data_IF_678554203255
#
_entry.id   IF_678554203255
#
_cell.length_a   1.000
_cell.length_b   1.000
_cell.length_c   1.000
_cell.angle_alpha   90.00
_cell.angle_beta   90.00
_cell.angle_gamma   90.00
#
_symmetry.space_group_name_H-M   'P 1'
#
loop_
_entity.id
_entity.type
_entity.pdbx_description
1 polymer ?
#
# COMPACT_ATOMS: atom_id res chain seq x y z
N UNK A 1 0.84 14.58 23.15
CA UNK A 1 0.79 12.82 23.27
C UNK A 1 1.41 12.24 22.10
N UNK A 2 0.57 11.95 20.87
CA UNK A 2 1.37 11.80 19.57
C UNK A 2 2.51 11.72 19.24
N UNK A 3 2.38 13.35 19.12
CA UNK A 3 3.53 13.97 18.63
C UNK A 3 5.24 13.66 19.33
N UNK A 4 4.85 13.68 20.76
CA UNK A 4 5.74 13.28 21.67
C UNK A 4 6.54 12.24 21.67
N UNK A 5 5.24 10.53 21.42
CA UNK A 5 5.24 9.70 21.30
C UNK A 5 6.34 9.11 19.88
N UNK A 6 5.88 9.54 18.86
CA UNK A 6 6.86 9.38 17.57
C UNK A 6 8.11 10.18 17.64
N UNK A 7 8.12 11.38 17.93
CA UNK A 7 9.67 12.73 17.75
C UNK A 7 10.28 11.50 18.68
N UNK A 8 9.81 11.04 19.76
CA UNK A 8 11.03 10.12 21.01
C UNK A 8 11.48 9.07 20.29
N UNK A 9 10.92 8.32 19.48
CA UNK A 9 11.63 6.98 18.53
C UNK A 9 12.69 7.57 17.64
N UNK A 10 14.00 7.07 18.53
CA UNK A 10 15.42 6.85 17.37
C UNK A 10 15.65 5.88 16.51
N UNK A 11 16.68 6.57 15.35
CA UNK A 11 16.50 5.18 14.35
C UNK A 11 18.17 4.77 14.54
N UNK A 12 18.38 4.07 14.70
CA UNK A 12 20.21 3.98 15.18
C UNK A 12 21.16 3.53 14.24
N UNK A 13 22.02 3.90 14.12
CA UNK A 13 22.82 4.22 12.51
C UNK A 13 22.79 3.35 11.90
N UNK A 14 23.16 1.83 12.47
CA UNK A 14 23.27 0.60 11.60
C UNK A 14 21.94 0.05 10.89
N UNK A 15 20.95 0.70 10.42
CA UNK A 15 19.89 0.85 9.84
C UNK A 15 20.45 0.97 8.19
N UNK A 16 20.08 -0.20 7.86
CA UNK A 16 20.47 -0.20 6.23
C UNK A 16 19.10 -0.04 5.26
N UNK A 17 19.55 0.15 3.91
CA UNK A 17 18.31 -0.01 2.73
C UNK A 17 17.24 -1.45 3.11
N UNK A 18 18.18 -2.38 3.92
CA UNK A 18 16.95 -3.17 3.68
C UNK A 18 15.87 -3.31 4.41
N UNK A 19 16.05 -2.63 6.06
CA UNK A 19 14.95 -2.31 6.60
C UNK A 19 13.54 -1.69 5.96
N UNK A 20 14.09 -0.71 5.00
CA UNK A 20 12.89 -0.14 4.26
C UNK A 20 11.68 -1.44 3.20
N UNK A 21 12.14 -2.53 3.47
CA UNK A 21 11.05 -3.19 2.29
C UNK A 21 9.98 -3.73 3.34
N UNK A 22 9.75 -3.15 4.81
CA UNK A 22 8.56 -3.48 5.17
C UNK A 22 7.90 -2.38 5.03
N UNK A 23 8.51 -0.88 4.93
CA UNK A 23 7.31 -0.14 3.99
C UNK A 23 6.98 -0.08 3.44
N UNK A 24 7.84 -0.36 2.40
CA UNK A 24 7.78 -0.74 0.49
C UNK A 24 6.57 -1.52 0.68
N UNK A 25 6.50 -2.74 1.17
CA UNK A 25 5.66 -4.14 1.18
C UNK A 25 4.03 -2.97 1.46
N UNK A 26 4.09 -2.15 2.71
CA UNK A 26 3.30 -1.68 3.00
C UNK A 26 2.51 -0.74 2.27
N UNK A 27 3.55 -0.10 1.85
CA UNK A 27 3.21 1.00 0.50
C UNK A 27 2.06 0.26 -0.48
N UNK A 28 2.62 -0.69 -1.02
CA UNK A 28 2.68 -1.38 -1.89
C UNK A 28 1.17 -2.26 -2.00
N UNK A 29 0.87 -2.68 -0.91
CA UNK A 29 -0.41 -2.92 -0.37
C UNK A 29 -1.41 -1.73 -0.11
N UNK A 30 -1.15 -0.76 0.15
CA UNK A 30 -2.02 0.55 0.37
C UNK A 30 -2.55 0.66 -1.34
N UNK A 31 -1.34 0.65 -2.26
CA UNK A 31 -1.85 0.92 -3.34
C UNK A 31 -2.43 0.40 -3.79
N UNK A 32 -2.45 -1.23 -3.67
CA UNK A 32 -3.16 -2.18 -4.32
C UNK A 32 -4.47 -2.35 -3.99
N UNK A 33 -4.72 -2.01 -2.51
CA UNK A 33 -6.01 -1.73 -1.88
C UNK A 33 -6.93 -0.67 -2.62
N UNK A 34 -6.16 0.67 -2.83
CA UNK A 34 -7.01 1.85 -3.63
C UNK A 34 -7.14 1.60 -4.63
N UNK A 35 -6.34 0.90 -5.30
CA UNK A 35 -6.63 0.72 -6.87
C UNK A 35 -7.66 -0.32 -7.67
N UNK A 36 -7.42 -1.71 -6.75
CA UNK A 36 -8.29 -2.61 -6.89
C UNK A 36 -9.96 -1.93 -6.26
N UNK A 37 -9.65 -1.45 -5.29
CA UNK A 37 -11.16 -1.14 -4.70
C UNK A 37 -11.44 0.04 -6.08
N UNK A 38 -11.01 1.04 -6.43
CA UNK A 38 -11.21 1.77 -7.67
C UNK A 38 -12.19 0.95 -9.09
N UNK A 39 -10.81 -0.06 -9.40
CA UNK A 39 -11.53 -1.07 -10.21
C UNK A 39 -13.09 -1.49 -9.91
N UNK A 40 -13.27 -1.66 -8.95
CA UNK A 40 -14.07 -2.45 -8.88
C UNK A 40 -16.11 -1.68 -8.91
N UNK A 41 -15.49 -0.18 -9.08
CA UNK A 41 -16.85 0.28 -9.56
C UNK A 41 -16.71 0.15 -11.21
N UNK A 42 -15.89 -0.10 -11.92
CA UNK A 42 -16.19 0.22 -13.40
C UNK A 42 -15.58 -1.18 -13.87
N UNK A 43 -15.42 -2.12 -13.38
CA UNK A 43 -15.55 -3.99 -13.46
C UNK A 43 -16.52 -4.35 -13.55
N UNK A 44 -16.57 -4.90 -14.91
CA UNK A 44 -18.00 -5.58 -15.12
C UNK A 44 -17.06 -7.32 -14.86
N UNK A 45 -18.18 -7.76 -13.77
CA UNK A 45 -18.32 -8.88 -13.49
C UNK A 45 -18.88 -10.33 -13.96
N UNK A 46 -19.03 -10.37 -15.42
CA UNK A 46 -19.28 -11.23 -15.96
C UNK A 46 -18.56 -11.63 -16.79
N UNK A 47 -18.47 -12.96 -17.29
CA UNK A 47 -17.27 -13.96 -18.48
C UNK A 47 -17.58 -12.86 -19.65
N UNK A 48 -19.12 -12.92 -20.48
CA UNK A 48 -19.04 -12.06 -21.51
C UNK A 48 -18.74 -10.84 -21.62
N UNK A 49 -18.05 -9.88 -20.61
CA UNK A 49 -18.19 -8.57 -20.49
C UNK A 49 -16.54 -8.30 -19.71
N UNK A 50 -16.03 -9.13 -18.76
CA UNK A 50 -14.76 -9.27 -18.28
C UNK A 50 -14.11 -8.27 -18.90
N UNK A 51 -13.63 -8.89 -20.29
CA UNK A 51 -12.21 -8.40 -21.15
C UNK A 51 -12.32 -7.44 -21.50
N UNK A 52 -13.60 -7.13 -21.57
CA UNK A 52 -14.34 -5.90 -22.45
C UNK A 52 -14.07 -4.53 -21.38
N UNK A 53 -14.17 -4.53 -20.14
CA UNK A 53 -14.18 -3.88 -18.98
C UNK A 53 -12.41 -3.96 -18.49
N UNK A 54 -11.85 -4.55 -18.72
CA UNK A 54 -9.92 -4.45 -18.29
C UNK A 54 -9.84 -2.99 -19.03
#
# INVERSE_FOLDING_TARGET
MIADDITSKYVPPHVNIFYCLGGITLTCFLVQVATGFAMTFYYHLTVTKAFASI
#
